data_IF_359699605027
#
_entry.id   IF_359699605027
#
_cell.length_a   1.000
_cell.length_b   1.000
_cell.length_c   1.000
_cell.angle_alpha   90.00
_cell.angle_beta   90.00
_cell.angle_gamma   90.00
#
_symmetry.space_group_name_H-M   'P 1'
#
loop_
_entity.id
_entity.type
_entity.pdbx_description
1 polymer ?
#
# COMPACT_ATOMS: atom_id res chain seq x y z
N UNK A 1 7.70 11.75 9.84
CA UNK A 1 6.78 10.89 10.92
C UNK A 1 6.71 9.47 10.14
N UNK A 2 6.88 8.92 11.10
CA UNK A 2 6.84 6.87 10.11
C UNK A 2 5.22 6.56 10.15
N UNK A 3 4.72 6.18 9.37
CA UNK A 3 3.49 5.66 8.92
C UNK A 3 3.12 4.24 9.43
N UNK A 4 2.80 4.41 10.40
CA UNK A 4 2.11 3.11 11.07
C UNK A 4 1.10 2.66 9.74
N UNK A 5 1.02 1.91 8.80
CA UNK A 5 -0.04 1.70 8.42
C UNK A 5 -0.59 0.29 8.63
N UNK A 6 -1.91 0.22 8.84
CA UNK A 6 -2.19 -1.38 8.91
C UNK A 6 -3.39 -1.40 8.05
N UNK A 7 -3.92 -2.61 8.35
CA UNK A 7 -5.00 -3.49 7.06
C UNK A 7 -5.96 -2.50 7.47
N UNK A 8 -6.39 -2.30 6.33
CA UNK A 8 -7.90 -1.32 6.32
C UNK A 8 -7.49 0.40 6.41
N UNK A 9 -6.38 0.67 6.43
CA UNK A 9 -6.41 2.10 6.48
C UNK A 9 -6.67 2.41 5.13
N UNK A 10 -7.15 3.50 4.99
CA UNK A 10 -6.88 4.29 3.91
C UNK A 10 -5.54 5.34 3.24
N UNK A 11 -5.32 4.67 1.70
CA UNK A 11 -4.08 5.53 1.44
C UNK A 11 -4.26 5.57 0.23
N UNK A 12 -3.12 7.13 -0.18
CA UNK A 12 -3.26 7.12 -1.40
C UNK A 12 -2.07 7.43 -2.01
N UNK A 13 -1.45 6.77 -3.05
CA UNK A 13 -0.63 6.40 -4.21
C UNK A 13 -0.61 7.35 -5.33
N UNK A 14 0.67 7.70 -6.00
CA UNK A 14 0.71 8.42 -7.30
C UNK A 14 0.41 7.20 -8.23
N UNK A 15 -0.48 7.36 -9.25
CA UNK A 15 -0.23 6.29 -9.83
C UNK A 15 0.12 6.87 -11.13
N UNK A 16 -0.43 5.79 -12.28
CA UNK A 16 -0.14 6.28 -14.07
C UNK A 16 -0.94 7.30 -14.45
N UNK A 17 -1.83 7.70 -14.34
CA UNK A 17 -2.79 8.43 -14.65
C UNK A 17 -3.18 9.48 -13.43
N UNK A 18 -2.22 9.58 -12.31
CA UNK A 18 -2.80 10.42 -11.28
C UNK A 18 -2.90 9.71 -10.30
N UNK A 19 -3.43 10.37 -9.06
CA UNK A 19 -3.52 9.98 -7.99
C UNK A 19 -4.44 8.74 -8.07
N UNK A 20 -4.28 7.60 -6.82
CA UNK A 20 -5.41 6.11 -7.02
C UNK A 20 -5.36 6.38 -5.36
N UNK A 21 -6.53 6.08 -5.02
CA UNK A 21 -6.80 5.99 -3.46
C UNK A 21 -7.54 4.81 -3.79
N UNK A 22 -7.04 4.04 -1.85
CA UNK A 22 -7.28 2.84 -1.65
C UNK A 22 -7.18 2.69 -0.90
N UNK A 23 -7.21 0.99 -0.14
CA UNK A 23 -7.00 0.84 1.28
C UNK A 23 -5.81 -0.23 1.18
N UNK A 24 -5.26 -0.52 2.61
CA UNK A 24 -3.70 -1.51 3.37
C UNK A 24 -4.89 -2.69 3.06
N UNK A 25 -4.33 -3.53 2.77
CA UNK A 25 -4.75 -5.23 2.36
C UNK A 25 -4.05 -5.65 3.17
N UNK A 26 -2.42 -5.74 3.46
CA UNK A 26 -1.68 -6.59 4.14
C UNK A 26 -0.34 -5.89 4.17
N UNK A 27 0.22 -5.75 5.89
CA UNK A 27 1.67 -5.23 5.39
C UNK A 27 2.99 -6.68 5.06
N UNK A 28 3.52 -6.34 4.33
CA UNK A 28 4.01 -7.30 4.05
C UNK A 28 6.12 -7.18 4.80
N UNK A 29 6.47 -8.06 5.24
CA UNK A 29 7.67 -7.62 5.74
C UNK A 29 8.40 -9.21 5.61
N UNK A 30 8.09 -10.06 4.41
CA UNK A 30 8.77 -10.89 3.98
C UNK A 30 8.62 -10.29 2.35
N UNK A 31 9.73 -11.49 2.08
CA UNK A 31 9.72 -11.62 0.95
C UNK A 31 8.20 -13.00 0.54
N UNK A 32 7.37 -12.26 -0.37
CA UNK A 32 5.77 -12.50 -0.76
C UNK A 32 5.83 -12.59 -2.40
N UNK A 33 5.05 -13.62 -2.43
CA UNK A 33 4.23 -13.32 -3.93
C UNK A 33 2.91 -12.57 -4.16
N UNK A 34 2.62 -11.75 -4.79
CA UNK A 34 1.45 -11.29 -5.04
C UNK A 34 1.45 -11.18 -6.51
N UNK A 35 0.00 -11.38 -6.88
CA UNK A 35 -0.32 -11.22 -8.00
C UNK A 35 0.79 -11.79 -9.01
N UNK A 36 1.09 -12.69 -9.09
CA UNK A 36 2.37 -13.02 -9.84
C UNK A 36 3.36 -12.70 -10.13
N UNK A 37 4.02 -11.73 -9.21
CA UNK A 37 5.06 -11.01 -9.02
C UNK A 37 5.93 -11.46 -7.64
N UNK A 38 6.96 -11.26 -7.28
CA UNK A 38 7.92 -11.39 -6.24
C UNK A 38 7.92 -9.89 -5.69
N UNK A 39 7.38 -10.16 -4.16
CA UNK A 39 7.76 -8.76 -3.70
C UNK A 39 8.64 -8.73 -2.65
N UNK A 40 9.90 -8.10 -2.76
CA UNK A 40 10.97 -8.33 -1.30
C UNK A 40 10.32 -7.09 -0.71
N UNK A 41 10.51 -8.07 0.81
CA UNK A 41 10.83 -6.97 2.03
C UNK A 41 11.22 -7.38 2.99
N UNK A 42 11.29 -6.43 4.32
CA UNK A 42 11.62 -7.36 5.05
C UNK A 42 11.18 -6.78 6.36
N UNK A 43 11.90 -6.72 7.78
CA UNK A 43 10.96 -6.31 8.31
C UNK A 43 11.44 -4.34 9.22
N UNK A 44 12.70 -4.28 8.49
CA UNK A 44 12.97 -3.01 8.46
C UNK A 44 13.02 -1.99 7.49
N UNK A 45 12.39 -2.67 5.96
CA UNK A 45 11.82 -2.17 4.89
C UNK A 45 10.41 -3.25 4.21
N UNK A 46 9.83 -2.53 5.01
CA UNK A 46 8.43 -3.30 4.95
C UNK A 46 7.74 -2.53 3.70
N UNK A 47 6.40 -3.83 2.96
CA UNK A 47 5.81 -2.86 1.67
C UNK A 47 4.49 -3.26 2.20
N UNK A 48 3.73 -2.62 1.62
CA UNK A 48 2.01 -2.33 1.91
C UNK A 48 1.35 -3.00 0.30
N UNK A 49 0.77 -3.90 0.65
CA UNK A 49 -0.41 -4.39 -0.34
C UNK A 49 -1.51 -3.78 -0.17
N UNK A 50 -1.74 -2.91 -1.27
CA UNK A 50 -3.01 -2.19 -1.61
C UNK A 50 -3.68 -2.40 -2.22
N UNK A 51 -5.57 -2.27 -2.23
CA UNK A 51 -5.96 -2.24 -3.25
C UNK A 51 -6.81 -0.70 -3.60
N UNK A 52 -6.76 -0.55 -4.91
CA UNK A 52 -7.14 0.30 -5.69
C UNK A 52 -8.87 0.44 -5.28
N UNK A 53 -9.45 1.59 -4.59
CA UNK A 53 -10.84 1.78 -4.72
C UNK A 53 -11.78 1.54 -6.06
N UNK A 54 -11.11 2.04 -7.06
CA UNK A 54 -11.74 2.52 -8.32
C UNK A 54 -11.87 1.19 -9.36
N UNK A 55 -10.11 0.47 -8.93
CA UNK A 55 -10.47 -0.85 -9.99
C UNK A 55 -10.51 -1.63 -9.04
N UNK A 56 -10.38 -1.47 -8.13
CA UNK A 56 -10.22 -2.92 -7.40
C UNK A 56 -8.56 -4.08 -7.24
N UNK A 57 -8.03 -3.53 -8.36
CA UNK A 57 -6.81 -3.94 -8.45
C UNK A 57 -5.76 -3.89 -7.48
N UNK A 58 -4.69 -4.49 -7.52
CA UNK A 58 -4.18 -4.62 -6.11
C UNK A 58 -3.03 -4.33 -6.74
N UNK A 59 -2.08 -3.10 -5.62
CA UNK A 59 -0.82 -3.24 -5.58
C UNK A 59 -0.18 -3.35 -4.76
N UNK A 60 1.48 -2.78 -4.57
CA UNK A 60 2.42 -3.17 -3.66
C UNK A 60 3.28 -1.61 -3.51
N UNK A 61 3.20 -1.40 -3.02
CA UNK A 61 4.11 -0.08 -2.19
C UNK A 61 4.67 0.23 -1.26
N UNK A 62 5.81 0.75 -1.32
CA UNK A 62 6.57 1.17 -0.03
C UNK A 62 5.87 2.21 1.09
N UNK A 63 5.88 2.61 2.06
CA UNK A 63 5.16 2.89 3.07
C UNK A 63 5.93 4.35 2.54
N UNK A 64 6.95 4.88 2.03
CA UNK A 64 7.09 6.20 1.39
C UNK A 64 6.44 6.66 0.32
N UNK A 65 5.84 6.01 -0.42
CA UNK A 65 5.22 5.78 -1.44
C UNK A 65 3.50 6.65 -1.20
N UNK A 66 3.10 6.02 0.16
CA UNK A 66 1.76 6.07 0.65
C UNK A 66 1.60 6.86 1.71
N UNK A 67 0.54 7.38 0.81
CA UNK A 67 -0.15 8.83 2.26
C UNK A 67 -1.27 8.41 2.50
N UNK A 68 -1.31 8.36 4.13
CA UNK A 68 -2.50 7.90 5.08
C UNK A 68 -3.71 8.85 4.18
N UNK A 69 -4.78 8.49 3.73
CA UNK A 69 -5.94 9.35 3.41
C UNK A 69 -6.64 9.65 4.41
N UNK A 70 -6.29 10.40 5.91
CA UNK A 70 -6.87 10.78 6.70
C UNK A 70 -8.16 11.40 6.44
N UNK A 71 -9.43 10.97 6.33
CA UNK A 71 -10.74 11.78 6.43
C UNK A 71 -10.87 12.29 7.70
N UNK A 72 -11.13 13.85 7.39
CA UNK A 72 -11.25 14.78 8.73
C UNK A 72 -12.74 14.86 9.00
N UNK A 73 -12.82 14.59 10.04
CA UNK A 73 -13.86 14.66 10.21
C UNK A 73 -14.68 15.92 11.00
#
# INVERSE_FOLDING_TARGET
>A
MAENLKKGDKVRWDSHGGEAVGAVEKKITEDTEVAGRTVRATRNDPQYLVRSDKSGGEAVHKPGALKKDKKKD
#
